data_IF_889292578840
#
_entry.id   IF_889292578840
#
_cell.length_a   1.000
_cell.length_b   1.000
_cell.length_c   1.000
_cell.angle_alpha   90.00
_cell.angle_beta   90.00
_cell.angle_gamma   90.00
#
_symmetry.space_group_name_H-M   'P 1'
#
loop_
_entity.id
_entity.type
_entity.pdbx_description
1 polymer ?
#
# COMPACT_ATOMS: atom_id res chain seq x y z
N UNK A 1 21.26 -4.39 19.26
CA UNK A 1 21.18 -3.24 18.56
C UNK A 1 19.93 -2.83 18.28
N UNK A 2 20.08 -1.39 19.02
CA UNK A 2 18.54 -0.69 18.94
C UNK A 2 18.43 -0.47 17.06
N UNK A 3 16.51 -0.29 16.65
CA UNK A 3 16.51 0.37 15.37
C UNK A 3 17.52 1.91 15.09
N UNK A 4 17.92 1.44 14.00
CA UNK A 4 18.65 2.75 13.52
C UNK A 4 17.85 3.08 12.70
N UNK A 5 17.44 4.83 13.20
CA UNK A 5 16.81 5.39 12.29
C UNK A 5 17.53 6.52 11.21
N UNK A 6 17.34 6.42 9.74
CA UNK A 6 18.05 6.38 8.67
C UNK A 6 17.06 7.80 8.01
N UNK A 7 17.43 9.39 8.32
CA UNK A 7 16.96 10.05 7.42
C UNK A 7 17.11 10.05 5.90
N UNK A 8 16.28 9.45 5.04
CA UNK A 8 16.30 9.41 3.65
C UNK A 8 16.19 9.97 2.91
N UNK A 9 15.05 11.38 2.99
CA UNK A 9 14.78 12.75 2.62
C UNK A 9 14.38 13.31 3.44
N UNK A 10 14.40 14.66 3.50
CA UNK A 10 13.33 15.98 4.41
C UNK A 10 11.98 15.34 4.49
N UNK A 11 11.62 14.97 5.68
CA UNK A 11 10.27 14.64 6.66
C UNK A 11 10.50 13.29 5.87
N UNK A 12 11.46 12.61 5.31
CA UNK A 12 10.98 10.74 5.40
C UNK A 12 12.33 10.08 6.05
N UNK A 13 11.68 9.05 6.88
CA UNK A 13 12.77 8.39 7.54
C UNK A 13 12.97 6.78 7.47
N UNK A 14 13.69 6.23 7.44
CA UNK A 14 13.87 4.39 7.34
C UNK A 14 13.98 4.21 8.55
N UNK A 15 13.26 2.98 9.09
CA UNK A 15 13.17 2.43 10.91
C UNK A 15 13.50 1.18 10.64
N UNK A 16 14.88 1.60 10.38
CA UNK A 16 15.89 0.41 10.33
C UNK A 16 15.86 -0.65 11.69
N UNK A 17 15.70 -1.82 11.56
CA UNK A 17 16.27 -2.84 12.69
C UNK A 17 14.75 -2.86 13.56
N UNK A 18 13.21 -2.34 12.98
CA UNK A 18 12.57 -1.81 13.57
C UNK A 18 11.56 -3.26 13.60
N UNK A 19 11.55 -3.72 12.60
CA UNK A 19 11.23 -5.56 11.94
C UNK A 19 12.07 -6.25 11.99
N UNK A 20 13.25 -6.71 12.64
CA UNK A 20 13.71 -7.49 12.38
C UNK A 20 14.07 -9.03 11.37
N UNK A 21 12.72 -9.11 11.72
CA UNK A 21 12.10 -10.36 10.75
C UNK A 21 11.74 -10.35 9.65
N UNK A 22 11.13 -9.52 9.16
CA UNK A 22 10.74 -8.30 8.08
C UNK A 22 12.43 -8.40 7.38
N UNK A 23 13.41 -7.81 8.07
CA UNK A 23 14.41 -7.58 7.45
C UNK A 23 15.35 -8.77 7.08
N UNK A 24 15.11 -9.86 7.89
CA UNK A 24 15.57 -11.00 7.40
C UNK A 24 14.93 -11.66 6.83
N UNK A 25 13.56 -11.75 5.95
CA UNK A 25 13.09 -11.89 5.01
C UNK A 25 13.85 -11.58 3.47
N UNK A 26 14.19 -10.22 3.84
CA UNK A 26 14.29 -9.74 2.70
C UNK A 26 16.18 -9.74 2.50
N UNK A 27 16.26 -10.08 3.47
CA UNK A 27 17.90 -10.78 3.03
C UNK A 27 18.16 -12.18 2.71
N UNK A 28 17.08 -13.02 2.78
CA UNK A 28 17.03 -14.56 2.54
C UNK A 28 16.46 -14.41 1.35
N UNK A 29 16.03 -13.57 0.80
CA UNK A 29 15.86 -13.56 -1.27
C UNK A 29 16.70 -13.00 -1.72
N UNK A 30 17.73 -12.17 -1.10
CA UNK A 30 19.13 -11.49 -1.48
C UNK A 30 18.72 -10.11 -1.83
N UNK A 31 17.92 -9.28 -1.27
CA UNK A 31 17.56 -8.01 -0.88
C UNK A 31 18.18 -7.08 0.06
N UNK A 32 17.95 -6.23 0.04
CA UNK A 32 18.03 -5.12 1.04
C UNK A 32 16.62 -4.05 1.40
N UNK A 33 16.36 -4.26 2.46
CA UNK A 33 14.84 -3.47 2.62
C UNK A 33 15.62 -2.07 2.56
N UNK A 34 16.39 -1.41 3.50
CA UNK A 34 16.51 -0.14 3.36
C UNK A 34 16.98 0.61 2.17
N UNK A 35 17.89 -0.46 1.10
CA UNK A 35 18.33 0.34 -0.11
C UNK A 35 17.02 0.10 -1.11
N UNK A 36 15.96 -0.87 -0.97
CA UNK A 36 14.67 -0.85 -1.78
C UNK A 36 14.12 0.24 -1.82
N UNK A 37 13.81 0.37 0.04
CA UNK A 37 13.31 1.54 0.26
C UNK A 37 13.66 2.95 -0.21
N UNK A 38 15.11 3.31 -0.17
CA UNK A 38 15.61 4.68 -0.53
C UNK A 38 15.66 4.87 -2.45
N UNK A 39 15.64 3.45 -3.12
CA UNK A 39 15.90 3.67 -4.46
C UNK A 39 14.33 3.12 -5.27
N UNK A 40 13.87 2.43 -4.72
CA UNK A 40 12.95 2.16 -5.50
C UNK A 40 11.36 3.14 -4.87
N UNK A 41 10.94 2.73 -3.46
CA UNK A 41 10.09 3.21 -3.05
C UNK A 41 9.69 5.04 -2.81
N UNK A 42 11.10 5.50 -2.58
CA UNK A 42 11.48 6.81 -2.21
C UNK A 42 10.72 7.39 -3.43
N UNK A 43 10.51 7.24 -4.90
CA UNK A 43 10.00 7.59 -5.87
C UNK A 43 8.68 8.02 -5.53
N UNK A 44 7.71 6.60 -5.16
CA UNK A 44 6.32 7.01 -5.64
C UNK A 44 5.64 7.51 -4.00
N UNK A 45 6.38 7.46 -2.85
CA UNK A 45 6.26 7.97 -1.90
C UNK A 45 6.71 9.95 -1.69
N UNK A 46 7.55 10.04 -2.58
CA UNK A 46 7.66 11.61 -3.27
C UNK A 46 6.59 12.19 -3.78
N UNK A 47 5.66 11.54 -4.62
CA UNK A 47 4.75 11.75 -5.50
C UNK A 47 3.38 11.52 -4.79
N UNK A 48 3.47 10.39 -3.31
CA UNK A 48 2.33 10.51 -2.45
C UNK A 48 2.59 11.94 -1.99
N UNK A 49 3.66 12.17 -1.70
CA UNK A 49 3.82 13.51 -0.49
C UNK A 49 3.28 14.99 -1.08
N UNK A 50 3.60 15.16 -2.47
CA UNK A 50 3.11 15.81 -2.72
C UNK A 50 1.77 16.01 -3.35
N UNK A 51 1.42 14.45 -3.82
CA UNK A 51 -0.41 14.76 -3.82
C UNK A 51 -1.16 14.87 -2.87
N UNK A 52 -0.60 14.93 -1.20
CA UNK A 52 -0.74 14.93 -0.32
C UNK A 52 -0.67 16.79 0.12
N UNK A 53 0.31 17.09 -0.29
CA UNK A 53 0.60 18.76 -0.14
C UNK A 53 -0.45 19.44 -1.31
N UNK A 54 -0.58 18.80 -1.74
CA UNK A 54 -1.47 19.74 -3.32
C UNK A 54 -3.15 19.33 -3.48
N UNK A 55 -3.25 18.35 -2.23
CA UNK A 55 -4.16 18.04 -1.97
C UNK A 55 -5.22 17.48 -3.13
N UNK A 56 -4.25 16.66 -4.27
CA UNK A 56 -4.31 15.53 -5.42
C UNK A 56 -4.99 14.75 -5.21
N UNK A 57 -6.10 14.05 -5.03
CA UNK A 57 -6.56 12.81 -4.52
C UNK A 57 -6.56 11.84 -5.79
N UNK A 58 -6.29 12.51 -7.34
CA UNK A 58 -6.31 11.23 -8.10
C UNK A 58 -4.87 10.78 -8.34
N UNK A 59 -3.79 11.86 -7.55
CA UNK A 59 -2.35 10.82 -7.17
C UNK A 59 -2.68 9.72 -5.84
N UNK A 60 -2.93 9.67 -5.49
CA UNK A 60 -3.70 8.16 -4.42
C UNK A 60 -4.35 7.40 -5.21
N UNK A 61 -4.74 8.04 -5.91
CA UNK A 61 -6.00 6.67 -6.22
C UNK A 61 -5.08 5.77 -7.57
N UNK A 62 -4.37 6.72 -8.17
CA UNK A 62 -3.56 5.89 -9.15
C UNK A 62 -2.33 5.47 -8.59
N UNK A 63 -1.98 5.58 -7.60
CA UNK A 63 -0.87 4.79 -6.48
C UNK A 63 -1.24 3.77 -6.03
N UNK A 64 -2.83 3.68 -5.89
CA UNK A 64 -3.32 2.34 -5.14
C UNK A 64 -3.28 1.09 -6.42
N UNK A 65 -3.34 -0.15 -5.39
CA UNK A 65 -2.89 -1.44 -6.60
C UNK A 65 -4.58 -1.39 -6.81
N UNK A 66 -4.32 -2.00 -7.88
CA UNK A 66 -6.03 -3.13 -8.47
C UNK A 66 -6.67 -3.89 -7.56
N UNK A 67 -6.10 -4.01 -6.40
CA UNK A 67 -7.09 -5.10 -4.89
C UNK A 67 -8.16 -3.95 -4.63
N UNK A 68 -7.65 -2.73 -4.01
CA UNK A 68 -8.43 -1.59 -4.00
C UNK A 68 -9.86 -1.16 -4.49
N UNK A 69 -9.09 -0.94 -5.74
CA UNK A 69 -10.47 -0.86 -6.97
C UNK A 69 -11.33 -2.15 -7.13
N UNK A 70 -10.60 -3.16 -7.12
CA UNK A 70 -11.27 -4.67 -7.12
C UNK A 70 -12.14 -4.73 -6.20
N UNK A 71 -12.05 -4.31 -4.99
CA UNK A 71 -12.69 -4.28 -4.00
C UNK A 71 -13.85 -3.25 -3.58
N UNK A 72 -13.88 -1.92 -4.42
CA UNK A 72 -14.59 -0.99 -4.81
C UNK A 72 -15.55 -1.49 -5.44
N UNK A 73 -15.14 -1.90 -7.05
CA UNK A 73 -15.95 -2.17 -7.82
C UNK A 73 -16.93 -3.32 -7.45
N UNK A 74 -16.93 -3.96 -5.81
CA UNK A 74 -17.77 -5.39 -5.76
C UNK A 74 -18.34 -4.25 -4.76
N UNK A 75 -18.10 -3.52 -3.32
CA UNK A 75 -18.48 -3.01 -2.92
C UNK A 75 -19.80 -1.94 -3.48
N UNK A 76 -19.58 -1.45 -4.36
CA UNK A 76 -20.31 -0.42 -5.37
C UNK A 76 -21.19 -1.11 -6.86
N UNK A 77 -20.81 -2.54 -6.76
CA UNK A 77 -21.50 -3.07 -7.76
C UNK A 77 -21.29 -2.63 -9.74
N UNK A 78 -19.91 -2.37 -9.86
CA UNK A 78 -19.71 -1.45 -11.17
C UNK A 78 -19.69 -2.74 -11.82
N UNK A 79 -19.55 -2.21 -13.29
CA UNK A 79 -19.42 -3.42 -14.52
C UNK A 79 -18.27 -3.39 -14.50
N UNK A 80 -16.97 -3.08 -14.36
CA UNK A 80 -15.39 -3.08 -14.63
C UNK A 80 -14.96 -2.62 -13.67
N UNK A 81 -13.53 -3.07 -13.47
CA UNK A 81 -12.32 -2.09 -12.45
C UNK A 81 -12.03 -0.84 -13.29
N UNK A 82 -11.91 -1.12 -14.66
CA UNK A 82 -11.64 0.36 -14.89
C UNK A 82 -12.30 1.57 -15.30
N UNK A 83 -14.20 1.18 -14.91
CA UNK A 83 -14.98 2.14 -14.49
C UNK A 83 -15.46 2.57 -12.90
N UNK A 84 -14.92 1.58 -12.35
CA UNK A 84 -14.66 1.90 -11.26
C UNK A 84 -13.44 3.16 -10.89
N UNK A 85 -12.22 2.27 -11.32
CA UNK A 85 -11.31 3.44 -10.92
C UNK A 85 -10.92 5.17 -11.62
N UNK A 86 -12.08 5.02 -12.66
CA UNK A 86 -12.46 6.49 -13.16
C UNK A 86 -13.95 7.35 -12.75
N UNK A 87 -14.84 6.20 -11.67
CA UNK A 87 -15.78 6.74 -10.93
C UNK A 87 -15.29 7.41 -9.35
N UNK A 88 -14.51 6.45 -9.17
CA UNK A 88 -12.97 6.36 -7.81
C UNK A 88 -12.52 8.28 -7.97
N UNK A 89 -11.81 7.99 -9.08
CA UNK A 89 -10.66 9.68 -9.54
C UNK A 89 -12.04 10.53 -9.51
N UNK A 90 -13.03 10.45 -10.07
CA UNK A 90 -13.98 11.66 -10.00
C UNK A 90 -14.78 11.59 -8.77
N UNK A 91 -14.85 10.61 -7.29
CA UNK A 91 -15.19 11.08 -6.81
C UNK A 91 -14.87 11.98 -5.41
N UNK A 92 -13.75 12.05 -5.45
CA UNK A 92 -12.75 13.03 -4.89
C UNK A 92 -13.64 14.45 -5.41
N UNK A 93 -13.71 14.71 -6.94
CA UNK A 93 -13.97 15.95 -7.07
C UNK A 93 -15.24 16.22 -6.42
N UNK A 94 -16.30 15.74 -6.33
CA UNK A 94 -17.79 15.71 -6.00
C UNK A 94 -17.55 15.62 -4.30
N UNK A 95 -16.27 15.38 -3.33
CA UNK A 95 -16.26 15.20 -2.06
C UNK A 95 -17.14 13.58 -1.48
N UNK A 96 -17.08 13.16 -2.33
CA UNK A 96 -17.62 11.02 -1.96
C UNK A 96 -16.47 10.59 -1.39
N UNK A 97 -16.04 10.05 -0.50
CA UNK A 97 -15.11 8.86 0.01
C UNK A 97 -15.64 7.67 -0.32
N UNK A 98 -14.97 6.81 -1.02
CA UNK A 98 -14.98 5.42 -0.71
C UNK A 98 -13.80 4.56 -0.90
N UNK A 99 -12.66 5.41 0.10
CA UNK A 99 -11.73 4.79 0.91
C UNK A 99 -11.41 6.64 1.61
N UNK A 100 -11.17 6.67 2.68
CA UNK A 100 -11.06 7.74 3.64
C UNK A 100 -9.64 8.42 3.59
N UNK A 101 -8.93 8.33 1.83
CA UNK A 101 -7.85 9.27 2.01
C UNK A 101 -8.32 10.91 2.25
N UNK A 102 -9.18 11.57 2.40
CA UNK A 102 -10.05 12.64 2.49
C UNK A 102 -8.98 12.84 3.85
N UNK A 103 -8.80 11.98 4.80
CA UNK A 103 -7.86 11.74 6.20
C UNK A 103 -6.95 12.84 5.97
N UNK A 104 -5.94 12.08 4.97
CA UNK A 104 -4.77 12.54 4.35
C UNK A 104 -4.96 14.09 4.23
N UNK A 105 -5.91 14.91 3.70
CA UNK A 105 -5.95 16.52 3.06
C UNK A 105 -6.02 16.93 4.31
N UNK A 106 -6.91 16.06 5.23
CA UNK A 106 -7.30 17.00 6.57
C UNK A 106 -6.63 17.19 7.53
N UNK A 107 -5.83 16.53 7.54
CA UNK A 107 -4.56 16.03 8.63
C UNK A 107 -3.20 16.72 7.80
N UNK A 108 -2.62 18.05 8.79
CA UNK A 108 -1.05 18.40 8.45
C UNK A 108 -0.41 17.43 8.50
N UNK A 109 0.25 15.99 7.18
CA UNK A 109 0.99 15.45 7.59
C UNK A 109 2.71 16.16 7.59
N UNK A 110 3.14 15.81 8.31
CA UNK A 110 5.03 16.66 8.65
C UNK A 110 5.51 15.30 8.68
N UNK A 111 5.62 14.30 8.52
CA UNK A 111 7.00 13.26 8.59
C UNK A 111 6.08 11.58 7.81
N UNK A 112 6.90 11.16 7.40
CA UNK A 112 7.01 9.82 6.67
C UNK A 112 8.01 8.77 7.16
N UNK A 113 7.52 7.61 8.07
CA UNK A 113 8.58 6.82 8.57
C UNK A 113 8.16 5.30 7.83
N UNK A 114 9.21 5.03 7.05
CA UNK A 114 9.11 3.33 6.31
C UNK A 114 9.69 2.41 7.42
N UNK A 115 9.03 1.69 7.47
CA UNK A 115 9.33 0.13 8.08
C UNK A 115 9.24 -1.11 7.23
N UNK A 116 10.05 -1.99 7.12
CA UNK A 116 9.65 -2.93 6.55
C UNK A 116 8.68 -4.29 7.08
N UNK A 117 8.14 -4.57 5.82
CA UNK A 117 7.18 -5.51 6.70
C UNK A 117 6.91 -6.42 6.28
N UNK A 118 7.49 -7.40 5.01
CA UNK A 118 7.26 -8.59 4.77
C UNK A 118 7.97 -8.73 3.42
N UNK A 119 8.83 -10.17 2.79
CA UNK A 119 8.82 -10.12 1.21
C UNK A 119 9.45 -11.52 1.33
N UNK A 120 8.34 -12.19 0.19
CA UNK A 120 8.62 -13.48 -0.24
C UNK A 120 9.37 -13.86 -1.17
N UNK A 121 9.27 -15.00 -1.77
CA UNK A 121 9.97 -15.30 -3.04
C UNK A 121 9.26 -16.62 -3.83
N UNK A 122 8.25 -16.30 -5.19
CA UNK A 122 7.91 -17.79 -5.22
C UNK A 122 8.95 -18.36 -6.56
N UNK A 123 9.39 -19.27 -6.29
CA UNK A 123 10.04 -20.04 -7.54
C UNK A 123 9.20 -20.82 -8.45
N UNK A 124 9.30 -20.41 -9.66
CA UNK A 124 9.06 -21.30 -10.67
C UNK A 124 9.22 -22.02 -11.32
N UNK A 125 8.52 -23.10 -11.58
CA UNK A 125 8.79 -24.59 -12.27
C UNK A 125 10.17 -24.46 -13.00
N UNK A 126 10.49 -23.16 -13.66
CA UNK A 126 11.67 -23.26 -14.57
C UNK A 126 12.96 -22.46 -13.76
N UNK A 127 12.66 -22.59 -12.70
CA UNK A 127 13.83 -22.15 -11.56
C UNK A 127 14.29 -20.70 -11.86
N UNK A 128 13.26 -20.04 -12.44
CA UNK A 128 13.21 -18.73 -12.44
C UNK A 128 12.21 -17.79 -10.77
N UNK A 129 12.51 -17.05 -10.60
CA UNK A 129 11.57 -16.38 -9.24
C UNK A 129 11.10 -15.20 -9.53
N UNK A 130 9.82 -14.89 -8.67
CA UNK A 130 9.09 -13.83 -8.89
C UNK A 130 9.20 -13.31 -7.09
N UNK A 131 9.42 -11.50 -6.76
CA UNK A 131 9.53 -11.47 -5.26
C UNK A 131 8.41 -10.45 -5.12
N UNK A 132 8.21 -10.76 -4.07
CA UNK A 132 6.99 -9.58 -3.31
C UNK A 132 7.71 -8.78 -2.30
N UNK A 133 7.14 -7.47 -2.02
CA UNK A 133 7.77 -6.83 -0.73
C UNK A 133 6.90 -6.15 -0.36
N UNK A 134 6.64 -5.96 0.89
CA UNK A 134 5.85 -4.63 1.44
C UNK A 134 6.64 -3.66 2.52
N UNK A 135 6.19 -2.64 2.58
CA UNK A 135 6.26 -1.69 3.90
C UNK A 135 5.23 -0.79 4.38
N UNK A 136 5.60 -0.79 5.46
CA UNK A 136 4.19 0.04 6.44
C UNK A 136 4.94 1.56 5.78
N UNK A 137 3.93 2.36 6.13
CA UNK A 137 4.81 3.72 5.74
C UNK A 137 3.68 4.62 6.59
N UNK A 138 4.24 4.86 7.66
CA UNK A 138 3.12 5.99 9.28
C UNK A 138 3.17 7.24 8.53
N UNK A 139 2.12 7.35 8.84
CA UNK A 139 2.61 9.49 8.43
C UNK A 139 1.97 9.76 9.53
N UNK A 140 2.67 10.79 9.90
CA UNK A 140 3.29 11.86 11.32
C UNK A 140 2.30 12.86 10.80
N UNK A 141 1.33 13.28 12.11
CA UNK A 141 0.56 14.14 11.84
C UNK A 141 1.41 15.45 12.84
N UNK A 142 0.83 16.75 12.08
CA UNK A 142 1.85 17.63 12.89
C UNK A 142 0.98 17.96 14.41
N UNK A 143 2.08 18.03 15.71
CA UNK A 143 1.66 18.11 16.89
C UNK A 143 1.89 16.30 17.50
N UNK A 144 2.00 15.46 16.59
CA UNK A 144 1.75 14.50 17.11
C UNK A 144 3.32 13.80 17.33
N UNK A 145 3.26 13.32 18.72
CA UNK A 145 4.67 12.97 19.35
C UNK A 145 4.67 11.65 19.89
N UNK A 146 5.59 11.04 20.37
CA UNK A 146 6.19 9.58 20.34
C UNK A 146 6.31 8.86 19.35
N UNK A 147 6.32 7.19 19.89
CA UNK A 147 6.21 6.45 18.77
C UNK A 147 5.14 6.42 17.68
N UNK A 148 4.85 6.30 16.42
CA UNK A 148 3.61 5.74 15.20
C UNK A 148 3.21 4.26 15.33
N UNK A 149 1.93 3.85 15.67
CA UNK A 149 1.35 2.76 15.53
C UNK A 149 0.34 2.65 14.72
N UNK A 150 -0.30 1.34 14.52
CA UNK A 150 -0.87 1.53 13.44
C UNK A 150 -2.41 1.98 14.26
N UNK A 151 -2.63 1.93 15.55
CA UNK A 151 -3.95 2.75 16.44
C UNK A 151 -3.80 4.24 16.01
N UNK A 152 -2.43 5.08 16.17
CA UNK A 152 -2.34 6.22 16.75
C UNK A 152 -1.71 7.24 15.32
N UNK A 153 -1.53 6.37 14.09
CA UNK A 153 -1.27 7.79 12.82
C UNK A 153 -1.80 6.87 11.77
N UNK A 154 -1.75 7.57 10.83
CA UNK A 154 -1.90 7.21 9.18
C UNK A 154 -1.19 6.46 8.77
N UNK A 155 -1.84 4.85 8.19
CA UNK A 155 -0.44 4.10 8.13
C UNK A 155 -1.25 3.25 6.20
N UNK A 156 -0.06 3.58 5.49
CA UNK A 156 -0.35 3.13 4.43
C UNK A 156 0.52 1.46 4.16
N UNK A 157 0.37 0.43 3.80
CA UNK A 157 0.71 -0.36 3.28
C UNK A 157 1.61 -0.53 1.49
N UNK A 158 2.84 -0.27 1.24
CA UNK A 158 3.34 -0.41 -0.06
C UNK A 158 3.45 -1.51 -0.33
N UNK A 159 2.82 -2.43 -1.53
CA UNK A 159 3.21 -3.57 -1.98
C UNK A 159 4.06 -3.62 -3.21
N UNK A 160 5.33 -3.87 -3.63
CA UNK A 160 6.11 -3.77 -4.53
C UNK A 160 6.51 -5.11 -5.08
N UNK A 161 6.81 -5.13 -6.66
CA UNK A 161 6.76 -6.32 -6.99
C UNK A 161 8.00 -6.80 -7.92
N UNK A 162 9.32 -7.69 -8.12
CA UNK A 162 10.12 -7.83 -8.95
C UNK A 162 10.02 -8.77 -9.77
N UNK A 163 9.99 -8.78 -10.88
CA UNK A 163 9.31 -9.84 -11.94
C UNK A 163 10.80 -11.35 -11.73
N UNK A 164 10.67 -12.15 -12.51
CA UNK A 164 11.54 -13.72 -12.75
C UNK A 164 12.71 -12.84 -13.54
N UNK A 165 12.58 -11.50 -14.14
CA UNK A 165 13.89 -11.03 -14.94
C UNK A 165 14.45 -10.11 -14.00
N UNK A 166 14.13 -9.69 -12.73
CA UNK A 166 14.64 -9.40 -11.72
C UNK A 166 14.35 -7.53 -12.02
N UNK A 167 13.18 -6.93 -12.77
CA UNK A 167 12.95 -5.89 -13.22
C UNK A 167 11.98 -5.78 -12.39
N UNK A 168 12.10 -4.36 -11.67
CA UNK A 168 10.98 -3.62 -10.48
C UNK A 168 10.00 -3.21 -11.55
N UNK A 169 8.43 -3.76 -11.05
CA UNK A 169 7.51 -3.09 -11.58
C UNK A 169 6.54 -1.95 -10.81
N UNK A 170 7.52 -1.70 -9.82
CA UNK A 170 6.97 -0.03 -8.57
C UNK A 170 6.58 -0.80 -8.14
N UNK A 171 5.87 0.37 -6.79
CA UNK A 171 5.53 -0.27 -5.49
C UNK A 171 3.98 0.63 -5.86
N UNK A 172 2.65 -0.01 -5.50
CA UNK A 172 1.46 0.38 -5.06
C UNK A 172 0.90 0.38 -3.98
N UNK A 173 -0.30 1.39 -3.15
CA UNK A 173 -0.75 1.30 -1.92
C UNK A 173 -1.76 0.13 -2.02
N UNK A 174 -1.31 -0.65 -1.14
CA UNK A 174 -1.83 -2.13 -1.22
C UNK A 174 -3.12 -2.12 -0.17
N UNK A 175 -2.76 -0.85 1.14
CA UNK A 175 -4.33 -0.62 1.79
C UNK A 175 -3.81 0.48 2.20
N UNK A 176 -4.67 1.02 2.86
CA UNK A 176 -4.87 2.00 3.63
C UNK A 176 -5.34 1.54 5.00
N UNK A 177 -4.30 1.41 6.20
CA UNK A 177 -5.32 0.37 7.40
C UNK A 177 -5.97 1.19 7.89
N UNK A 178 -7.24 0.11 8.01
CA UNK A 178 -8.32 1.07 8.74
C UNK A 178 -9.25 1.85 8.05
N UNK A 179 -8.82 1.72 6.69
CA UNK A 179 -9.48 3.33 6.18
C UNK A 179 -9.85 2.89 4.50
N UNK A 180 -9.55 1.84 4.03
CA UNK A 180 -10.12 1.01 3.14
C UNK A 180 -10.60 -0.07 3.36
N UNK A 181 -12.02 -0.13 2.66
CA UNK A 181 -12.31 -1.85 2.28
C UNK A 181 -11.22 -2.34 1.81
N UNK A 182 -10.50 -3.09 2.30
CA UNK A 182 -10.14 -4.54 1.82
C UNK A 182 -10.34 -5.52 2.83
N UNK A 183 -10.98 -6.37 1.74
CA UNK A 183 -11.74 -7.62 1.91
C UNK A 183 -10.43 -8.57 2.29
N UNK A 184 -10.93 -8.41 3.50
CA UNK A 184 -10.09 -9.91 4.17
C UNK A 184 -9.65 -10.98 3.29
N UNK A 185 -8.34 -11.86 3.51
CA UNK A 185 -8.17 -13.00 2.93
C UNK A 185 -9.18 -14.40 3.06
N UNK A 186 -9.91 -14.17 4.29
CA UNK A 186 -11.52 -14.69 4.48
C UNK A 186 -12.58 -14.49 3.68
N UNK A 187 -12.56 -12.80 3.90
CA UNK A 187 -13.96 -12.60 3.17
C UNK A 187 -13.92 -12.89 1.67
N UNK A 188 -12.28 -12.86 1.13
CA UNK A 188 -12.33 -13.78 -0.26
C UNK A 188 -12.53 -14.93 0.06
N UNK A 189 -12.19 -15.55 0.17
CA UNK A 189 -12.85 -16.88 0.77
C UNK A 189 -13.89 -17.43 0.66
N UNK A 190 -14.25 -16.69 1.51
CA UNK A 190 -16.28 -16.81 1.43
C UNK A 190 -16.73 -16.59 0.40
N UNK A 191 -16.49 -15.02 -0.21
CA UNK A 191 -16.33 -15.05 -1.50
C UNK A 191 -16.69 -15.88 -2.78
N UNK A 192 -15.26 -16.30 -2.84
CA UNK A 192 -14.86 -17.18 -4.07
C UNK A 192 -15.81 -18.48 -3.43
N UNK A 193 -16.47 -19.35 -2.30
CA UNK A 193 -16.90 -20.26 -2.01
C UNK A 193 -18.16 -19.90 -2.26
N UNK A 194 -18.93 -18.43 -2.15
CA UNK A 194 -20.36 -18.10 -2.39
C UNK A 194 -20.72 -17.88 -3.76
N UNK A 195 -19.70 -17.62 -5.05
CA UNK A 195 -19.48 -17.72 -6.57
C UNK A 195 -19.53 -18.89 -7.10
N UNK A 196 -18.50 -19.90 -5.91
CA UNK A 196 -18.89 -21.42 -6.69
C UNK A 196 -19.74 -22.04 -6.33
N UNK A 197 -21.26 -21.80 -5.13
CA UNK A 197 -22.19 -22.55 -4.58
C UNK A 197 -23.29 -21.80 -5.59
N UNK A 198 -23.26 -20.36 -5.77
CA UNK A 198 -24.11 -19.89 -6.53
C UNK A 198 -23.87 -19.15 -7.82
N UNK A 199 -23.67 -20.05 -8.84
CA UNK A 199 -23.49 -19.34 -10.16
C UNK A 199 -24.62 -18.77 -10.67
N UNK A 200 -24.35 -17.55 -11.19
CA UNK A 200 -25.35 -16.65 -11.74
C UNK A 200 -26.25 -15.86 -10.69
N UNK A 201 -26.17 -15.32 -9.43
CA UNK A 201 -26.62 -14.53 -8.72
C UNK A 201 -26.20 -13.63 -7.99
N UNK A 202 -25.02 -13.16 -8.72
CA UNK A 202 -24.11 -11.93 -8.46
C UNK A 202 -24.77 -10.99 -9.42
N UNK A 203 -25.75 -11.15 -10.40
CA UNK A 203 -26.39 -10.24 -11.23
C UNK A 203 -27.32 -9.71 -10.50
N UNK A 204 -27.20 -8.59 -9.58
CA UNK A 204 -28.92 -7.14 -9.28
C UNK A 204 -27.59 -5.89 -9.78
#
# INVERSE_FOLDING_TARGET
CAPKEEQLADGIKYLGGSDKKAEDQFKSIGLNARDIAKERLMKDLLELKEGIEKKRAFVLVSLSNSGITRSLQRAHNLPSEYETDQAWKKSFEKGKAWCDYDLLFKDKIVSYEIEPMEANQDVLKDGTSNKDMRYRVYLRKEGQTGKLTLENSHVLVFAGLMNRKGEFGGFSIDAFVNHCPILSPEEEQYLKDFESSHPGQGEQ
#
